data_IF_973320230309
#
_entry.id   IF_973320230309
#
_cell.length_a   1.000
_cell.length_b   1.000
_cell.length_c   1.000
_cell.angle_alpha   90.00
_cell.angle_beta   90.00
_cell.angle_gamma   90.00
#
_symmetry.space_group_name_H-M   'P 1'
#
loop_
_entity.id
_entity.type
_entity.pdbx_description
1 polymer ?
#
# COMPACT_ATOMS: atom_id res chain seq x y z
N UNK A 1 15.97 4.30 -10.60
CA UNK A 1 15.64 2.43 -9.97
C UNK A 1 14.34 2.95 -9.44
N UNK A 2 13.16 2.19 -9.43
CA UNK A 2 12.01 1.96 -8.42
C UNK A 2 12.67 1.12 -7.01
N UNK A 3 13.52 1.83 -5.83
CA UNK A 3 13.52 1.40 -5.24
C UNK A 3 12.47 1.76 -3.75
N UNK A 4 13.12 1.07 -2.14
CA UNK A 4 12.04 1.55 -1.23
C UNK A 4 12.10 2.79 -0.93
N UNK A 5 13.38 4.14 -1.16
CA UNK A 5 13.49 5.06 -0.94
C UNK A 5 12.97 6.44 -1.87
N UNK A 6 12.37 5.78 -2.78
CA UNK A 6 11.49 6.56 -4.03
C UNK A 6 10.02 6.08 -3.88
N UNK A 7 9.52 5.05 -3.27
CA UNK A 7 8.41 4.71 -3.11
C UNK A 7 8.24 5.62 -1.55
N UNK A 8 9.22 5.41 -0.46
CA UNK A 8 8.66 6.17 1.06
C UNK A 8 8.80 7.87 0.71
N UNK A 9 9.53 8.10 -0.09
CA UNK A 9 9.26 9.99 -0.06
C UNK A 9 8.60 10.01 -1.16
N UNK A 10 7.79 9.31 -1.51
CA UNK A 10 6.57 9.64 -3.06
C UNK A 10 5.19 9.44 -2.23
N UNK A 11 3.95 8.83 -2.70
CA UNK A 11 2.70 8.67 -2.66
C UNK A 11 3.08 7.59 -1.32
N UNK A 12 3.48 6.77 -1.40
CA UNK A 12 3.67 5.38 -1.29
C UNK A 12 3.68 5.34 0.07
N UNK A 13 4.73 6.57 0.90
CA UNK A 13 5.34 7.10 2.39
C UNK A 13 4.14 7.59 2.88
N UNK A 14 3.32 8.56 2.16
CA UNK A 14 2.21 9.41 2.57
C UNK A 14 0.77 8.34 3.09
N UNK A 15 0.23 7.28 2.08
CA UNK A 15 -0.16 6.28 2.28
C UNK A 15 0.25 5.32 3.24
N UNK A 16 2.15 5.15 3.45
CA UNK A 16 1.70 4.26 4.46
C UNK A 16 1.36 5.09 6.23
N UNK A 17 1.95 6.40 6.11
CA UNK A 17 1.67 7.10 7.12
C UNK A 17 0.08 7.32 7.64
N UNK A 18 -0.76 7.17 6.40
CA UNK A 18 -2.53 7.33 6.33
C UNK A 18 -3.30 5.92 6.93
N UNK A 19 -2.24 4.81 6.55
CA UNK A 19 -2.10 3.72 7.37
C UNK A 19 -2.16 3.42 8.67
N UNK A 20 -1.24 4.06 9.35
CA UNK A 20 -0.44 3.82 10.52
C UNK A 20 0.62 3.77 10.87
N UNK A 21 1.33 3.10 9.34
CA UNK A 21 2.29 2.43 9.05
C UNK A 21 3.57 3.66 9.56
N UNK A 22 4.46 3.41 10.44
CA UNK A 22 5.75 4.16 10.64
C UNK A 22 6.62 3.80 9.45
N UNK A 23 7.48 4.52 9.06
CA UNK A 23 8.27 4.46 7.91
C UNK A 23 10.27 5.48 9.47
N UNK A 24 9.70 5.41 10.47
CA UNK A 24 10.92 6.19 11.11
C UNK A 24 12.23 4.81 11.53
N UNK A 25 12.78 5.51 10.68
CA UNK A 25 14.47 4.06 10.77
C UNK A 25 13.94 3.27 10.07
N UNK A 26 13.40 3.09 8.43
CA UNK A 26 13.26 1.71 7.96
C UNK A 26 14.09 2.60 6.78
N UNK A 27 14.70 1.93 5.98
CA UNK A 27 15.80 2.14 5.10
C UNK A 27 15.45 1.15 3.64
N UNK A 28 14.50 -0.41 3.99
CA UNK A 28 14.33 -1.04 3.06
C UNK A 28 13.04 -1.82 2.70
N UNK A 29 12.94 -2.82 2.40
CA UNK A 29 11.43 -3.10 1.95
C UNK A 29 11.36 -4.05 3.27
N UNK A 30 12.28 -4.73 3.37
CA UNK A 30 12.66 -5.95 4.81
C UNK A 30 11.64 -5.43 6.25
N UNK A 31 12.74 -4.03 6.54
CA UNK A 31 11.77 -3.43 7.18
C UNK A 31 10.84 -3.22 7.55
N UNK A 32 10.33 -2.30 6.07
CA UNK A 32 8.90 -2.30 5.84
C UNK A 32 7.68 -3.26 6.61
N UNK A 33 7.99 -4.69 5.63
CA UNK A 33 7.21 -5.41 5.96
C UNK A 33 6.98 -5.61 7.43
N UNK A 34 7.98 -5.60 7.98
CA UNK A 34 8.19 -5.82 9.53
C UNK A 34 7.75 -4.88 10.60
N UNK A 35 7.44 -3.88 10.19
CA UNK A 35 6.19 -2.93 10.41
C UNK A 35 5.01 -3.58 11.18
N UNK A 36 4.09 -4.33 10.23
CA UNK A 36 2.65 -5.44 10.47
C UNK A 36 3.25 -6.49 11.85
N UNK A 37 4.51 -6.68 11.40
CA UNK A 37 4.66 -8.31 12.07
C UNK A 37 4.45 -7.73 13.51
N UNK A 38 4.38 -6.20 14.15
CA UNK A 38 3.78 -5.74 15.68
C UNK A 38 2.57 -5.86 15.90
N UNK A 39 1.37 -5.51 14.55
CA UNK A 39 0.61 -4.91 14.84
C UNK A 39 -0.37 -6.44 14.73
N UNK A 40 -1.56 -6.62 15.34
CA UNK A 40 -2.68 -7.72 15.38
C UNK A 40 -3.22 -8.11 13.87
N UNK A 41 -2.61 -9.51 13.52
CA UNK A 41 -3.01 -9.47 11.92
C UNK A 41 -4.31 -10.16 12.49
N UNK A 42 -5.49 -9.18 11.41
CA UNK A 42 -6.94 -9.96 11.13
C UNK A 42 -7.52 -9.03 10.52
N UNK A 43 -9.01 -9.17 10.58
CA UNK A 43 -10.08 -8.58 9.87
C UNK A 43 -10.19 -7.09 11.19
N UNK A 44 -9.88 -7.69 12.33
CA UNK A 44 -10.11 -6.49 13.35
C UNK A 44 -8.80 -5.34 13.84
N UNK A 45 -7.94 -5.27 13.05
CA UNK A 45 -6.75 -4.93 13.21
C UNK A 45 -7.14 -3.28 12.86
N UNK A 46 -6.36 -2.63 13.75
CA UNK A 46 -6.30 -1.36 13.30
C UNK A 46 -5.75 -0.66 12.14
N UNK A 47 -4.93 -1.59 11.73
CA UNK A 47 -4.84 -1.20 10.10
C UNK A 47 -5.88 -1.66 9.04
N UNK A 48 -6.37 -2.92 9.26
CA UNK A 48 -7.53 -3.28 8.79
C UNK A 48 -8.95 -2.09 8.69
N UNK A 49 -8.58 -1.17 9.50
CA UNK A 49 -9.87 -0.57 10.10
C UNK A 49 -9.64 0.63 9.06
N UNK A 50 -8.25 1.50 9.23
CA UNK A 50 -7.74 2.65 8.97
C UNK A 50 -7.63 2.11 7.34
N UNK A 51 -7.08 1.03 6.63
CA UNK A 51 -7.58 0.95 4.83
C UNK A 51 -8.94 0.83 4.71
N UNK A 52 -9.73 0.20 5.05
CA UNK A 52 -10.98 0.38 4.55
C UNK A 52 -11.70 1.63 4.89
N UNK A 53 -11.44 2.24 5.89
CA UNK A 53 -11.84 4.04 5.81
C UNK A 53 -11.02 4.76 4.82
N UNK A 54 -9.92 4.48 4.43
CA UNK A 54 -9.26 5.47 3.62
C UNK A 54 -8.94 4.90 2.44
N UNK A 55 -9.53 3.88 2.20
CA UNK A 55 -10.30 3.43 0.70
C UNK A 55 -11.35 3.85 0.23
N UNK A 56 -12.36 4.47 0.89
CA UNK A 56 -13.73 4.64 0.56
C UNK A 56 -13.26 5.75 0.04
N UNK A 57 -12.34 6.73 1.04
CA UNK A 57 -12.32 8.24 0.69
C UNK A 57 -11.29 8.25 -0.53
N UNK A 58 -10.14 7.78 -0.92
CA UNK A 58 -9.43 7.92 -1.83
C UNK A 58 -9.89 7.83 -3.08
N UNK A 59 -8.97 8.82 -3.65
CA UNK A 59 -8.97 8.69 -5.25
C UNK A 59 -8.69 7.93 -5.47
N UNK A 60 -8.71 7.56 -7.60
CA UNK A 60 -8.48 5.95 -8.00
C UNK A 60 -7.06 5.63 -8.41
N UNK A 61 -6.21 6.46 -8.08
CA UNK A 61 -4.68 6.44 -7.88
C UNK A 61 -4.05 5.91 -6.69
N UNK A 62 -4.69 7.14 -5.22
CA UNK A 62 -4.71 6.46 -4.35
C UNK A 62 -4.50 5.37 -3.68
N UNK A 63 -6.13 4.92 -4.13
CA UNK A 63 -6.57 3.41 -4.11
C UNK A 63 -5.44 2.09 -4.65
N UNK A 64 -5.12 2.48 -5.83
CA UNK A 64 -3.76 1.74 -5.94
C UNK A 64 -2.41 1.66 -5.65
N UNK A 65 -2.09 2.71 -4.66
CA UNK A 65 -1.18 3.22 -4.09
C UNK A 65 -1.40 2.08 -2.38
N UNK A 66 -2.57 2.67 -2.10
CA UNK A 66 -2.87 1.51 -0.55
C UNK A 66 -3.23 0.04 -0.74
N UNK A 67 -3.69 -0.23 -1.89
CA UNK A 67 -3.73 -1.73 -2.54
C UNK A 67 -1.79 -2.33 -2.62
N UNK A 68 -1.20 -1.33 -2.99
CA UNK A 68 0.27 -1.76 -3.08
C UNK A 68 0.85 -1.69 -1.76
N UNK A 69 0.44 -0.93 -0.73
CA UNK A 69 0.80 -0.43 0.34
C UNK A 69 0.99 -2.00 1.34
N UNK A 70 -0.62 -2.61 1.00
CA UNK A 70 -1.02 -3.45 1.95
C UNK A 70 -0.25 -4.26 0.81
N UNK A 71 -0.21 -5.21 0.01
CA UNK A 71 0.81 -5.58 -0.35
C UNK A 71 2.16 -6.08 -0.33
N UNK A 72 2.71 -5.02 -0.10
CA UNK A 72 3.93 -4.67 0.44
C UNK A 72 4.24 -5.32 2.08
N UNK A 73 3.07 -5.22 2.96
CA UNK A 73 3.62 -5.29 4.30
C UNK A 73 2.31 -7.08 4.26
N UNK A 74 2.27 -7.88 3.49
CA UNK A 74 1.77 -9.12 3.15
C UNK A 74 0.58 -9.11 4.27
N UNK A 75 -0.59 -8.01 3.78
CA UNK A 75 -2.15 -8.05 3.79
C UNK A 75 -2.90 -8.02 2.73
N UNK A 76 -2.09 -9.07 1.53
CA UNK A 76 -2.95 -9.30 0.53
C UNK A 76 -4.69 -9.88 0.42
N UNK A 77 -4.74 -10.52 1.65
CA UNK A 77 -6.54 -10.55 1.55
C UNK A 77 -6.99 -9.58 1.77
N UNK A 78 -6.51 -8.34 2.23
CA UNK A 78 -7.20 -7.14 2.83
C UNK A 78 -6.95 -6.20 1.45
N UNK A 79 -6.25 -6.24 0.51
CA UNK A 79 -6.16 -5.76 -0.77
C UNK A 79 -6.75 -6.20 -1.67
N UNK A 80 -7.38 -7.49 -1.44
CA UNK A 80 -8.31 -8.15 -2.63
C UNK A 80 -9.62 -8.02 -1.85
N UNK A 81 -9.69 -7.96 -0.81
CA UNK A 81 -10.83 -7.72 0.01
C UNK A 81 -11.57 -6.42 -0.47
N UNK A 82 -10.41 -5.30 -0.85
CA UNK A 82 -10.91 -3.88 -0.83
C UNK A 82 -11.16 -3.71 -2.21
N UNK A 83 -10.46 -4.82 -3.33
CA UNK A 83 -10.58 -4.53 -5.03
C UNK A 83 -12.11 -5.35 -5.12
N UNK A 84 -12.35 -6.18 -4.29
CA UNK A 84 -13.47 -6.97 -4.82
C UNK A 84 -15.00 -5.84 -4.46
N UNK A 85 -14.73 -5.08 -3.48
CA UNK A 85 -15.56 -4.25 -3.39
C UNK A 85 -16.21 -3.21 -4.38
N UNK A 86 -14.87 -2.91 -5.40
CA UNK A 86 -15.16 -1.75 -6.50
C UNK A 86 -15.22 -2.39 -7.95
N UNK A 87 -15.28 -3.83 -7.81
CA UNK A 87 -15.02 -4.74 -9.27
C UNK A 87 -14.27 -3.89 -10.13
N UNK A 88 -13.33 -2.81 -9.77
CA UNK A 88 -12.26 -2.41 -11.08
C UNK A 88 -10.89 -3.24 -10.21
N UNK A 89 -9.89 -3.59 -11.52
CA UNK A 89 -8.76 -4.25 -11.10
C UNK A 89 -7.91 -3.29 -10.69
N UNK A 90 -6.83 -3.52 -10.13
CA UNK A 90 -5.90 -2.40 -9.99
C UNK A 90 -5.21 -1.70 -10.93
N UNK A 91 -5.32 -2.66 -12.07
CA UNK A 91 -4.64 -1.84 -13.40
C UNK A 91 -5.76 -0.57 -14.20
N UNK A 92 -6.90 -0.68 -14.22
CA UNK A 92 -8.15 -0.03 -14.18
C UNK A 92 -7.81 1.51 -12.96
N UNK A 93 -7.22 0.95 -12.02
CA UNK A 93 -7.06 2.23 -11.40
C UNK A 93 -6.53 3.04 -11.64
N UNK A 94 -4.80 1.98 -12.29
CA UNK A 94 -3.61 2.71 -12.66
C UNK A 94 -3.61 3.50 -13.59
N UNK A 95 -4.67 3.15 -14.37
CA UNK A 95 -5.05 3.57 -16.17
C UNK A 95 -4.90 5.16 -16.02
N UNK A 96 -5.83 5.87 -14.44
CA UNK A 96 -6.39 7.20 -14.67
C UNK A 96 -4.94 7.54 -13.47
N UNK A 97 -4.29 7.37 -13.36
CA UNK A 97 -3.38 7.29 -12.38
C UNK A 97 -1.61 8.65 -12.53
N UNK A 98 -1.55 9.51 -11.96
CA UNK A 98 -0.07 10.41 -12.30
C UNK A 98 0.84 9.08 -11.94
N UNK A 99 2.02 9.52 -12.62
CA UNK A 99 3.99 9.05 -12.79
C UNK A 99 3.86 8.35 -11.61
N UNK A 100 4.07 9.35 -10.37
CA UNK A 100 4.11 9.14 -8.70
C UNK A 100 3.01 7.80 -8.37
N UNK A 101 2.21 7.72 -8.96
CA UNK A 101 1.02 6.69 -8.03
C UNK A 101 1.99 5.43 -8.85
N UNK A 102 2.18 5.46 -10.27
CA UNK A 102 2.22 4.15 -10.88
C UNK A 102 3.53 3.73 -10.38
N UNK A 103 4.57 5.22 -10.51
CA UNK A 103 5.94 4.37 -9.68
C UNK A 103 6.20 3.90 -8.42
N UNK A 104 5.00 4.47 -7.51
CA UNK A 104 4.86 3.91 -6.28
C UNK A 104 4.62 2.37 -5.93
N UNK A 105 3.33 2.01 -6.81
CA UNK A 105 2.83 1.02 -7.10
C UNK A 105 3.76 0.11 -7.87
N UNK A 106 4.58 0.31 -8.66
CA UNK A 106 5.67 -0.65 -9.41
C UNK A 106 6.51 -0.96 -8.01
N UNK A 107 7.26 0.08 -7.35
CA UNK A 107 8.28 -0.18 -6.66
C UNK A 107 7.82 -1.41 -5.67
N UNK A 108 6.37 -0.77 -5.08
CA UNK A 108 5.75 -2.18 -4.38
C UNK A 108 5.65 -3.63 -4.82
N UNK A 109 5.18 -3.38 -6.16
CA UNK A 109 4.63 -4.51 -6.91
C UNK A 109 6.39 -5.32 -6.99
N UNK A 110 7.45 -4.95 -7.12
CA UNK A 110 8.66 -5.27 -7.65
C UNK A 110 8.91 -6.05 -6.39
N UNK A 111 9.21 -5.48 -5.06
CA UNK A 111 9.86 -6.02 -3.95
C UNK A 111 8.60 -7.28 -3.73
N UNK A 112 7.17 -7.77 -3.85
CA UNK A 112 6.98 -9.08 -3.71
C UNK A 112 6.88 -10.10 -4.99
N UNK A 113 7.82 -9.80 -5.96
CA UNK A 113 8.21 -11.02 -6.34
C UNK A 113 9.53 -11.00 -6.75
N UNK A 114 10.32 -10.30 -6.29
CA UNK A 114 11.65 -10.77 -5.54
C UNK A 114 12.53 -11.17 -4.51
#
# INVERSE_FOLDING_TARGET
MLTFQTFAAGPGGEMSRLLGLRLDGITDWSGYTATTSTVTRGRGSPLAAAARKLYESASTGERAVVLACLWAVDYAWLADELMSKDGRGIWRALNGSDDAHRQAVAAALVRANG
#
